data_IF_981885178416
#
_entry.id   IF_981885178416
#
_cell.length_a   1.000
_cell.length_b   1.000
_cell.length_c   1.000
_cell.angle_alpha   90.00
_cell.angle_beta   90.00
_cell.angle_gamma   90.00
#
_symmetry.space_group_name_H-M   'P 1'
#
loop_
_entity.id
_entity.type
_entity.pdbx_description
1 polymer ?
#
# COMPACT_ATOMS: atom_id res chain seq x y z
N UNK A 1 7.74 -9.99 4.57
CA UNK A 1 8.88 -9.01 4.75
C UNK A 1 7.64 -7.72 4.02
N UNK A 2 7.70 -7.11 5.35
CA UNK A 2 6.70 -5.55 4.70
C UNK A 2 8.04 -4.28 4.70
N UNK A 3 7.76 -3.54 3.51
CA UNK A 3 8.36 -2.61 2.72
C UNK A 3 7.72 -1.44 2.80
N UNK A 4 7.59 -0.36 3.61
CA UNK A 4 7.01 0.99 3.42
C UNK A 4 8.20 2.08 2.81
N UNK A 5 7.10 2.53 1.86
CA UNK A 5 8.09 3.93 0.90
C UNK A 5 7.33 4.96 1.25
N UNK A 6 6.98 5.88 2.15
CA UNK A 6 6.35 7.02 2.07
C UNK A 6 6.91 8.09 1.13
N UNK A 7 5.33 8.37 -0.11
CA UNK A 7 6.63 9.47 -1.35
C UNK A 7 5.44 11.26 -0.60
N UNK A 8 4.89 10.69 0.72
CA UNK A 8 4.64 12.29 1.00
C UNK A 8 4.96 13.15 1.63
N UNK A 9 4.86 14.25 2.68
CA UNK A 9 5.56 14.94 2.81
C UNK A 9 5.08 14.98 4.74
N UNK A 10 4.07 14.43 4.55
CA UNK A 10 3.40 13.70 6.30
C UNK A 10 4.42 12.52 6.74
N UNK A 11 4.29 13.05 7.94
CA UNK A 11 5.02 11.66 9.04
C UNK A 11 3.80 10.60 9.09
N UNK A 12 5.07 9.42 8.77
CA UNK A 12 4.06 8.16 8.91
C UNK A 12 4.37 7.06 10.53
N UNK A 13 3.41 6.51 11.00
CA UNK A 13 3.52 5.67 11.82
C UNK A 13 3.90 4.01 11.61
N UNK A 14 5.20 3.73 10.93
CA UNK A 14 5.77 2.61 10.33
C UNK A 14 5.29 1.03 11.13
N UNK A 15 5.49 1.53 12.16
CA UNK A 15 5.02 0.43 13.07
C UNK A 15 3.58 0.14 13.28
N UNK A 16 2.92 1.07 13.35
CA UNK A 16 1.37 0.68 13.17
C UNK A 16 1.02 0.11 11.95
N UNK A 17 1.62 0.27 10.71
CA UNK A 17 1.24 -0.56 9.54
C UNK A 17 1.80 -1.50 9.70
N UNK A 18 2.91 -1.64 10.02
CA UNK A 18 3.45 -3.38 10.27
C UNK A 18 2.54 -4.63 10.89
N UNK A 19 2.07 -3.96 12.29
CA UNK A 19 0.87 -4.61 13.43
C UNK A 19 -0.46 -4.66 12.15
N UNK A 20 -0.55 -3.95 11.90
CA UNK A 20 -1.60 -4.03 11.29
C UNK A 20 -1.69 -5.34 9.80
N UNK A 21 -0.67 -5.32 8.83
CA UNK A 21 0.02 -6.51 8.29
C UNK A 21 -0.14 -7.43 9.11
N UNK A 22 0.81 -7.68 9.99
CA UNK A 22 0.77 -9.32 10.89
C UNK A 22 -0.63 -9.16 11.28
N UNK A 23 -1.39 -8.89 11.96
CA UNK A 23 -2.68 -9.24 11.89
C UNK A 23 -3.63 -9.50 10.86
N UNK A 24 -3.63 -8.88 10.07
CA UNK A 24 -4.09 -9.61 8.73
C UNK A 24 -3.68 -10.70 7.55
N UNK A 25 -2.44 -10.71 8.01
CA UNK A 25 -2.06 -11.82 7.83
C UNK A 25 -2.60 -13.58 8.29
N UNK A 26 -2.59 -12.71 9.64
CA UNK A 26 -2.64 -14.28 10.96
C UNK A 26 -4.22 -14.45 10.88
N UNK A 27 -5.14 -13.59 10.32
CA UNK A 27 -6.29 -13.75 10.12
C UNK A 27 -6.83 -14.55 8.56
N UNK A 28 -5.94 -14.13 7.62
CA UNK A 28 -5.73 -15.18 5.99
C UNK A 28 -5.40 -16.23 6.15
N UNK A 29 -4.34 -16.64 6.99
CA UNK A 29 -4.05 -18.11 7.54
C UNK A 29 -2.82 -18.43 6.38
N UNK A 30 -2.14 -16.66 5.69
CA UNK A 30 -0.77 -17.12 4.89
C UNK A 30 0.37 -17.80 5.55
N UNK A 31 0.77 -19.07 4.92
CA UNK A 31 1.75 -20.09 5.47
C UNK A 31 2.69 -20.18 4.96
N UNK A 32 2.67 -19.07 4.10
CA UNK A 32 4.24 -19.31 3.28
C UNK A 32 5.07 -17.34 4.13
N UNK A 33 6.09 -16.88 3.11
CA UNK A 33 6.92 -16.22 3.41
C UNK A 33 6.32 -15.18 2.01
N UNK A 34 5.62 -14.29 2.82
CA UNK A 34 5.25 -13.16 1.57
C UNK A 34 6.08 -11.99 1.58
N UNK A 35 6.23 -11.29 0.86
CA UNK A 35 6.74 -9.73 0.31
C UNK A 35 5.18 -8.76 0.12
N UNK A 36 5.52 -7.85 1.25
CA UNK A 36 4.57 -6.88 0.44
C UNK A 36 5.51 -5.27 0.39
N UNK A 37 5.02 -5.01 -0.30
CA UNK A 37 5.73 -3.29 -0.52
C UNK A 37 4.30 -2.44 -0.72
N UNK A 38 4.24 -1.04 0.46
CA UNK A 38 3.45 -0.45 0.87
C UNK A 38 3.82 0.83 0.30
N UNK A 39 3.58 1.71 -1.00
CA UNK A 39 3.75 2.86 -1.21
C UNK A 39 2.67 4.04 -0.63
N UNK A 40 3.05 4.99 0.37
CA UNK A 40 1.80 6.13 0.47
C UNK A 40 2.47 7.12 -0.22
N UNK A 41 1.00 7.45 -1.01
CA UNK A 41 1.08 8.33 -1.91
C UNK A 41 -0.10 9.33 -1.82
N UNK A 42 0.10 10.58 -2.27
CA UNK A 42 -0.89 11.84 -2.28
C UNK A 42 -2.06 11.84 -3.61
N UNK A 43 -2.78 12.40 -3.56
CA UNK A 43 -3.98 12.02 -5.06
C UNK A 43 -3.10 12.41 -6.14
N UNK A 44 -2.41 13.49 -6.51
CA UNK A 44 -1.69 13.51 -7.74
C UNK A 44 -1.22 12.59 -8.15
N UNK A 45 -0.18 11.93 -7.35
CA UNK A 45 0.37 10.69 -8.00
C UNK A 45 -0.58 9.33 -7.99
N UNK A 46 -1.61 9.58 -6.94
CA UNK A 46 -2.61 8.22 -6.96
C UNK A 46 -3.43 7.91 -8.64
N UNK A 47 -3.61 9.17 -8.79
CA UNK A 47 -4.39 9.40 -9.70
C UNK A 47 -4.19 9.52 -11.18
N UNK A 48 -2.79 9.51 -11.29
CA UNK A 48 -1.36 9.30 -12.18
C UNK A 48 -1.17 7.74 -12.31
N UNK A 49 -1.29 6.64 -11.38
CA UNK A 49 -1.22 5.56 -11.04
C UNK A 49 -2.32 4.93 -11.26
N UNK A 50 -3.42 5.64 -11.25
CA UNK A 50 -5.23 4.97 -11.62
C UNK A 50 -4.75 5.15 -13.22
N UNK A 51 -4.47 6.06 -13.80
CA UNK A 51 -4.76 6.20 -15.45
C UNK A 51 -4.01 5.23 -15.74
N UNK A 52 -2.74 5.00 -15.67
CA UNK A 52 -1.40 4.47 -16.07
C UNK A 52 -1.44 2.95 -15.84
N UNK A 53 -2.28 2.20 -14.87
CA UNK A 53 -2.34 0.74 -14.94
C UNK A 53 -3.85 0.18 -14.91
N UNK A 54 -4.89 1.31 -14.11
CA UNK A 54 -6.15 0.73 -14.41
C UNK A 54 -7.42 2.16 -15.53
N UNK A 55 -6.26 2.56 -16.50
CA UNK A 55 -7.43 3.37 -17.56
C UNK A 55 -8.22 4.37 -16.81
N UNK A 56 -8.42 4.67 -15.56
CA UNK A 56 -9.21 5.53 -14.88
C UNK A 56 -8.34 6.66 -14.75
N UNK A 57 -8.53 7.85 -14.51
CA UNK A 57 -7.91 9.26 -14.46
C UNK A 57 -9.34 9.92 -13.20
N UNK A 58 -8.70 9.10 -12.11
CA UNK A 58 -9.43 9.73 -11.01
C UNK A 58 -9.03 9.25 -10.00
N UNK A 59 -8.80 9.97 -8.84
CA UNK A 59 -8.64 9.52 -7.51
C UNK A 59 -9.19 8.41 -7.20
N UNK A 60 -8.22 7.74 -6.25
CA UNK A 60 -9.02 6.29 -5.19
C UNK A 60 -8.28 5.88 -4.41
N UNK A 61 -8.84 5.58 -3.04
CA UNK A 61 -7.88 5.58 -2.32
C UNK A 61 -7.00 3.97 -2.35
N UNK A 62 -7.45 3.39 -2.60
CA UNK A 62 -6.29 1.98 -2.73
C UNK A 62 -5.56 1.95 -4.49
N UNK A 63 -4.84 1.33 -4.37
CA UNK A 63 -4.39 0.52 -5.60
C UNK A 63 -3.60 -0.89 -5.29
N UNK A 64 -3.76 -1.92 -5.70
CA UNK A 64 -3.74 -2.92 -5.38
C UNK A 64 -2.52 -3.67 -6.68
N UNK A 65 -1.51 -4.17 -6.38
CA UNK A 65 -0.24 -4.91 -7.65
C UNK A 65 -0.31 -6.33 -6.65
N UNK A 66 -0.35 -7.16 -7.70
CA UNK A 66 0.04 -9.02 -8.10
C UNK A 66 0.88 -8.91 -8.79
#
# INVERSE_FOLDING_TARGET
>A
MLEIHNFTQNEIDEKFFQKIVEKALKIVDVKNDIEISLAIVGDGRIRKLNKMYRGNNRVTDILSFS
#
